data_IF_674327801951
#
_entry.id   IF_674327801951
#
_cell.length_a   1.000
_cell.length_b   1.000
_cell.length_c   1.000
_cell.angle_alpha   90.00
_cell.angle_beta   90.00
_cell.angle_gamma   90.00
#
_symmetry.space_group_name_H-M   'P 1'
#
loop_
_entity.id
_entity.type
_entity.pdbx_description
1 polymer ?
#
# COMPACT_ATOMS: atom_id res chain seq x y z
N UNK A 1 16.77 9.64 -11.22
CA UNK A 1 17.40 10.50 -12.31
C UNK A 1 17.58 11.88 -11.83
N UNK A 2 17.11 12.55 -11.22
CA UNK A 2 17.23 14.14 -10.86
C UNK A 2 18.08 14.17 -9.95
N UNK A 3 17.93 13.37 -9.05
CA UNK A 3 19.32 13.30 -8.03
C UNK A 3 20.65 13.06 -8.49
N UNK A 4 20.68 13.27 -9.78
CA UNK A 4 21.99 12.45 -9.96
C UNK A 4 22.46 14.28 -10.37
N UNK A 5 21.44 14.95 -10.58
CA UNK A 5 21.87 16.69 -10.85
C UNK A 5 22.60 17.06 -9.63
N UNK A 6 22.55 16.34 -8.68
CA UNK A 6 23.69 16.94 -7.61
C UNK A 6 25.14 16.61 -7.31
N UNK A 7 25.88 16.17 -8.56
CA UNK A 7 26.66 15.81 -9.23
C UNK A 7 27.26 17.65 -9.64
N UNK A 8 26.48 18.39 -10.65
CA UNK A 8 26.60 19.70 -10.73
C UNK A 8 26.68 20.85 -9.64
N UNK A 9 26.19 20.75 -8.23
CA UNK A 9 25.82 21.27 -7.91
C UNK A 9 27.54 22.99 -6.80
N UNK A 10 28.30 22.11 -7.64
CA UNK A 10 29.31 22.98 -7.30
C UNK A 10 29.42 23.67 -8.42
N UNK A 11 28.49 23.40 -9.78
CA UNK A 11 28.94 24.49 -10.86
C UNK A 11 27.99 25.82 -10.70
N UNK A 12 26.52 24.86 -10.64
CA UNK A 12 25.08 25.18 -10.58
C UNK A 12 24.42 25.17 -8.80
N UNK A 13 24.54 26.31 -8.36
CA UNK A 13 24.16 26.41 -6.51
C UNK A 13 23.10 25.70 -6.29
N UNK A 14 21.84 26.05 -7.61
CA UNK A 14 20.42 25.43 -7.29
C UNK A 14 20.23 24.08 -7.45
N UNK A 15 21.25 23.51 -8.00
CA UNK A 15 21.15 22.11 -7.88
C UNK A 15 21.13 21.14 -7.05
N UNK A 16 21.81 21.91 -5.78
CA UNK A 16 22.11 21.24 -4.20
C UNK A 16 20.59 21.08 -3.33
N UNK A 17 19.72 21.28 -3.94
CA UNK A 17 18.31 20.82 -3.54
C UNK A 17 17.96 19.84 -3.77
N UNK A 18 18.37 19.05 -4.87
CA UNK A 18 17.96 17.71 -5.43
C UNK A 18 18.95 16.62 -4.05
N UNK A 19 20.30 17.04 -3.19
CA UNK A 19 20.37 16.32 -2.49
C UNK A 19 19.41 16.32 -1.16
N UNK A 20 18.58 17.36 -0.48
CA UNK A 20 17.17 16.82 0.26
C UNK A 20 16.19 15.76 0.05
N UNK A 21 15.63 14.88 0.83
CA UNK A 21 14.69 14.08 1.03
C UNK A 21 13.48 14.86 0.86
N UNK A 22 13.30 15.56 1.78
CA UNK A 22 12.05 16.22 1.78
C UNK A 22 11.42 17.16 0.65
N UNK A 23 12.57 17.89 -0.31
CA UNK A 23 12.72 18.67 -1.66
C UNK A 23 12.21 17.46 -2.31
N UNK A 24 12.93 16.38 -2.72
CA UNK A 24 12.34 14.93 -3.27
C UNK A 24 11.24 14.59 -3.00
N UNK A 25 10.52 14.79 -1.75
CA UNK A 25 9.54 13.99 -1.69
C UNK A 25 8.75 14.73 -1.88
N UNK A 26 8.80 15.69 -1.79
CA UNK A 26 7.50 16.87 -2.67
C UNK A 26 7.66 17.03 -4.15
N UNK A 27 8.17 16.49 -4.72
CA UNK A 27 8.30 17.02 -6.54
C UNK A 27 7.96 15.39 -6.54
N UNK A 28 8.22 14.27 -5.74
CA UNK A 28 7.68 13.08 -6.44
C UNK A 28 6.44 12.55 -6.13
N UNK A 29 5.44 13.64 -4.93
CA UNK A 29 3.97 13.74 -4.91
C UNK A 29 3.57 14.85 -5.92
N UNK A 30 4.06 15.70 -6.36
CA UNK A 30 3.83 16.11 -7.78
C UNK A 30 3.77 16.32 -8.81
N UNK A 31 5.07 15.20 -9.24
CA UNK A 31 5.22 14.30 -10.30
C UNK A 31 3.99 13.45 -10.24
N UNK A 32 3.97 12.42 -9.14
CA UNK A 32 2.84 11.41 -9.08
C UNK A 32 1.28 11.48 -9.73
N UNK A 33 1.37 12.97 -8.58
CA UNK A 33 -0.37 13.53 -8.75
C UNK A 33 -0.34 13.85 -10.46
N UNK A 34 0.53 15.16 -10.72
CA UNK A 34 0.33 15.36 -12.47
C UNK A 34 0.23 14.75 -13.03
N UNK A 35 1.02 13.22 -13.27
CA UNK A 35 1.36 12.37 -14.15
C UNK A 35 -0.25 11.72 -14.00
N UNK A 36 -0.67 11.17 -12.97
CA UNK A 36 -2.59 10.50 -12.76
C UNK A 36 -3.27 11.64 -13.40
N UNK A 37 -3.35 12.98 -12.79
CA UNK A 37 -4.25 13.78 -12.91
C UNK A 37 -4.20 13.79 -15.08
N UNK A 38 -2.99 13.91 -15.58
CA UNK A 38 -2.91 14.53 -16.92
C UNK A 38 -3.37 13.11 -18.03
N UNK A 39 -2.78 11.51 -17.79
CA UNK A 39 -2.62 10.71 -18.22
C UNK A 39 -4.08 10.03 -17.63
N UNK A 40 -4.99 10.07 -16.73
CA UNK A 40 -6.14 9.39 -15.70
C UNK A 40 -7.17 9.47 -17.08
N UNK A 41 -7.93 10.90 -17.60
CA UNK A 41 -8.74 10.17 -18.23
C UNK A 41 -8.71 9.43 -20.12
N UNK A 42 -7.05 9.70 -20.60
CA UNK A 42 -6.68 8.75 -21.40
C UNK A 42 -6.83 7.26 -21.40
N UNK A 43 -6.50 6.61 -19.97
CA UNK A 43 -6.33 5.53 -19.01
C UNK A 43 -7.80 5.05 -19.20
N UNK A 44 -8.50 6.09 -18.08
CA UNK A 44 -9.66 5.31 -18.57
C UNK A 44 -11.03 5.37 -19.66
N UNK A 45 -10.68 6.05 -20.42
CA UNK A 45 -11.62 5.45 -21.91
C UNK A 45 -11.09 4.74 -22.48
N UNK A 46 -8.87 4.10 -22.89
CA UNK A 46 -8.97 3.30 -23.13
C UNK A 46 -9.23 2.18 -22.72
N UNK A 47 -9.70 1.74 -21.28
CA UNK A 47 -10.43 0.67 -20.15
C UNK A 47 -11.78 0.82 -20.62
N UNK A 48 -12.30 1.53 -20.86
CA UNK A 48 -13.86 1.54 -21.13
C UNK A 48 -13.69 0.89 -22.33
N UNK A 49 -13.21 1.47 -23.84
CA UNK A 49 -13.62 0.83 -24.73
C UNK A 49 -13.11 -1.05 -25.17
N UNK A 50 -11.74 -1.22 -23.66
CA UNK A 50 -11.35 -2.61 -24.04
C UNK A 50 -12.00 -3.72 -23.00
N UNK A 51 -13.24 -2.69 -22.30
CA UNK A 51 -13.92 -3.71 -21.29
C UNK A 51 -15.12 -3.55 -21.68
N UNK A 52 -15.79 -2.98 -22.66
CA UNK A 52 -16.88 -3.15 -22.85
C UNK A 52 -17.91 -2.98 -21.79
N UNK A 53 -18.31 -3.74 -20.53
CA UNK A 53 -19.36 -4.34 -19.92
C UNK A 53 -18.95 -3.80 -18.59
N UNK A 54 -17.84 -3.28 -18.28
CA UNK A 54 -16.90 -2.82 -16.77
C UNK A 54 -16.54 -4.37 -16.00
N UNK A 55 -16.50 -3.58 -15.10
CA UNK A 55 -16.40 -5.06 -13.84
C UNK A 55 -17.29 -5.78 -13.75
N UNK A 56 -17.69 -7.47 -13.73
CA UNK A 56 -18.69 -8.17 -13.37
C UNK A 56 -19.05 -8.04 -11.55
N UNK A 57 -20.38 -7.84 -11.64
CA UNK A 57 -20.77 -7.42 -10.23
C UNK A 57 -21.48 -8.52 -9.42
N UNK A 58 -21.20 -8.63 -8.31
CA UNK A 58 -21.68 -10.10 -7.51
C UNK A 58 -22.98 -9.67 -7.29
N UNK A 59 -23.93 -10.60 -7.75
CA UNK A 59 -25.35 -10.83 -7.47
C UNK A 59 -25.88 -10.84 -6.13
N UNK A 60 -25.04 -11.55 -5.27
CA UNK A 60 -25.37 -11.89 -3.71
C UNK A 60 -24.49 -10.43 -2.88
N UNK A 61 -24.11 -9.03 -3.58
CA UNK A 61 -23.83 -7.98 -2.73
C UNK A 61 -25.04 -7.15 -2.54
N UNK A 62 -24.46 -5.97 -2.07
CA UNK A 62 -25.18 -5.13 -2.05
C UNK A 62 -26.17 -4.62 -3.37
N UNK A 63 -27.69 -4.28 -3.56
CA UNK A 63 -27.77 -3.54 -4.38
C UNK A 63 -27.67 -2.47 -5.33
N UNK A 64 -27.54 -1.54 -4.22
CA UNK A 64 -26.63 -0.62 -4.74
C UNK A 64 -25.34 -0.15 -5.49
N UNK A 65 -24.29 -1.69 -5.41
CA UNK A 65 -23.73 -1.88 -6.40
C UNK A 65 -24.00 -1.97 -7.71
N UNK A 66 -25.27 -2.63 -8.30
CA UNK A 66 -25.53 -2.69 -9.31
C UNK A 66 -25.54 -1.43 -10.23
N UNK A 67 -26.21 0.16 -9.75
CA UNK A 67 -25.85 1.19 -10.26
C UNK A 67 -24.51 1.60 -11.05
N UNK A 68 -23.75 0.83 -10.28
CA UNK A 68 -22.14 0.91 -10.96
C UNK A 68 -21.90 0.30 -11.80
N UNK A 69 -22.54 -0.64 -12.65
CA UNK A 69 -22.35 -1.58 -13.58
C UNK A 69 -21.71 -0.80 -14.91
N UNK A 70 -21.12 -0.89 -15.43
CA UNK A 70 -19.71 -0.38 -16.77
C UNK A 70 -19.05 0.61 -16.05
N UNK A 71 -18.81 1.01 -14.78
CA UNK A 71 -17.39 1.41 -14.38
C UNK A 71 -16.38 0.35 -14.74
N UNK A 72 -15.26 0.66 -15.21
CA UNK A 72 -14.13 0.17 -15.80
C UNK A 72 -13.16 -0.32 -14.75
N UNK A 73 -12.54 -1.25 -14.57
CA UNK A 73 -11.76 -1.34 -13.48
C UNK A 73 -10.30 -1.29 -13.90
N UNK A 74 -9.19 -1.75 -12.94
CA UNK A 74 -7.65 -2.15 -13.05
C UNK A 74 -7.04 -0.31 -13.34
N UNK A 75 -8.00 0.40 -12.36
CA UNK A 75 -7.36 1.99 -12.34
C UNK A 75 -6.12 1.83 -11.79
N UNK A 76 -5.51 1.00 -10.86
CA UNK A 76 -4.18 0.74 -10.48
C UNK A 76 -3.39 0.59 -11.45
N UNK A 77 -3.57 0.65 -12.57
CA UNK A 77 -2.62 1.23 -14.02
C UNK A 77 -1.93 2.40 -13.45
N UNK A 78 -2.73 3.30 -13.78
CA UNK A 78 -2.59 4.57 -13.59
C UNK A 78 -1.85 4.86 -12.19
N UNK A 79 -2.27 4.42 -10.98
CA UNK A 79 -1.34 4.60 -9.85
C UNK A 79 -0.51 4.01 -9.81
N UNK A 80 0.17 2.65 -10.35
CA UNK A 80 1.43 2.17 -10.26
C UNK A 80 2.15 2.60 -11.60
N UNK A 81 1.79 3.35 -12.59
CA UNK A 81 2.84 4.04 -13.54
C UNK A 81 3.06 5.81 -13.03
N UNK A 82 1.88 6.18 -12.21
CA UNK A 82 2.97 7.58 -11.56
C UNK A 82 3.44 7.45 -10.92
N UNK A 83 3.63 6.09 -9.60
CA UNK A 83 4.36 5.88 -8.52
C UNK A 83 5.75 5.15 -9.65
N UNK A 84 5.59 4.84 -10.50
CA UNK A 84 6.87 4.30 -11.24
C UNK A 84 7.39 5.23 -11.74
N UNK A 85 6.76 6.18 -12.71
CA UNK A 85 7.59 7.18 -13.08
C UNK A 85 8.05 7.97 -12.00
N UNK A 86 7.43 8.47 -11.21
CA UNK A 86 7.37 9.46 -9.68
C UNK A 86 9.21 9.20 -9.11
N UNK A 87 9.14 7.54 -8.57
CA UNK A 87 10.09 7.14 -7.79
C UNK A 87 11.38 7.08 -8.73
N UNK A 88 11.60 6.54 -10.23
CA UNK A 88 12.34 7.00 -10.84
C UNK A 88 13.33 7.89 -11.18
N UNK A 89 12.51 9.35 -11.10
CA UNK A 89 13.21 10.31 -11.59
C UNK A 89 13.36 11.40 -10.52
N UNK A 90 12.79 10.82 -9.16
CA UNK A 90 12.99 11.64 -7.78
C UNK A 90 13.64 10.77 -6.82
N UNK A 91 13.73 9.33 -6.99
CA UNK A 91 14.51 8.58 -6.01
C UNK A 91 15.94 8.50 -6.17
N UNK A 92 17.01 8.09 -5.31
CA UNK A 92 18.25 7.75 -5.81
C UNK A 92 18.45 5.85 -5.84
N UNK A 93 19.03 6.03 -7.71
CA UNK A 93 18.91 4.58 -7.87
C UNK A 93 19.95 4.00 -6.98
N UNK A 94 20.81 4.80 -6.51
CA UNK A 94 21.99 3.94 -5.15
C UNK A 94 21.35 3.02 -4.04
N UNK A 95 20.43 3.24 -4.16
CA UNK A 95 19.65 2.78 -2.41
C UNK A 95 18.56 1.45 -3.45
N UNK A 96 19.28 0.10 -2.27
CA UNK A 96 18.88 -0.84 -3.08
C UNK A 96 17.56 -1.49 -2.07
N UNK A 97 16.99 -0.34 -1.19
CA UNK A 97 15.92 -0.25 -0.61
C UNK A 97 14.69 0.28 -1.87
N UNK A 98 14.86 1.29 -2.65
CA UNK A 98 13.89 1.50 -3.39
C UNK A 98 13.76 0.59 -4.57
N UNK A 99 14.79 -0.21 -4.97
CA UNK A 99 14.50 -0.97 -5.90
C UNK A 99 13.32 -2.34 -5.43
N UNK A 100 14.18 -3.07 -3.86
CA UNK A 100 12.84 -3.62 -3.10
C UNK A 100 11.73 -3.54 -2.98
N UNK A 101 11.04 -2.12 -2.95
CA UNK A 101 9.68 -2.17 -2.78
C UNK A 101 9.24 -1.34 -4.30
N UNK A 102 9.99 -1.33 -5.19
CA UNK A 102 9.75 -0.93 -6.78
C UNK A 102 9.35 -2.31 -7.12
N UNK A 103 10.15 -3.35 -6.73
CA UNK A 103 10.43 -4.83 -7.35
C UNK A 103 8.54 -5.57 -6.80
N UNK A 104 8.12 -5.76 -5.61
CA UNK A 104 7.34 -5.73 -4.89
C UNK A 104 5.80 -4.83 -5.38
N UNK A 105 6.01 -3.98 -5.52
CA UNK A 105 4.81 -2.93 -5.83
C UNK A 105 4.53 -3.72 -7.33
N UNK A 106 5.39 -3.17 -8.37
CA UNK A 106 5.33 -4.17 -9.44
C UNK A 106 4.75 -5.66 -9.78
N UNK A 107 5.55 -6.40 -9.00
CA UNK A 107 5.23 -7.62 -9.30
C UNK A 107 3.60 -7.57 -8.35
N UNK A 108 3.43 -7.73 -7.56
CA UNK A 108 2.25 -7.91 -6.84
C UNK A 108 0.91 -6.77 -7.88
N UNK A 109 1.68 -5.53 -8.84
CA UNK A 109 0.63 -4.95 -9.66
C UNK A 109 0.05 -5.78 -10.74
N UNK A 110 1.04 -6.87 -11.20
CA UNK A 110 1.26 -7.90 -11.86
C UNK A 110 0.41 -8.94 -11.79
N UNK A 111 0.34 -9.30 -11.01
CA UNK A 111 -0.41 -10.40 -10.03
C UNK A 111 -1.91 -10.02 -10.32
N UNK A 112 -1.97 -8.76 -9.50
CA UNK A 112 -3.40 -8.28 -9.61
C UNK A 112 -3.91 -7.90 -10.84
N UNK A 113 -2.71 -7.31 -11.65
CA UNK A 113 -3.16 -7.11 -13.45
C UNK A 113 -3.88 -8.45 -13.79
N UNK A 114 -3.23 -9.53 -13.71
CA UNK A 114 -3.46 -10.74 -14.33
C UNK A 114 -5.00 -11.04 -13.60
N UNK A 115 -5.25 -11.08 -12.37
CA UNK A 115 -6.47 -11.57 -12.51
C UNK A 115 -7.43 -11.02 -12.67
N UNK A 116 -7.48 -9.41 -12.65
CA UNK A 116 -8.09 -8.74 -13.09
C UNK A 116 -8.84 -8.70 -14.75
N UNK A 117 -7.16 -9.16 -15.41
CA UNK A 117 -7.58 -9.75 -16.47
C UNK A 117 -8.10 -10.34 -17.83
N UNK A 118 -8.37 -11.95 -16.27
CA UNK A 118 -8.97 -13.34 -16.34
C UNK A 118 -10.53 -12.74 -16.14
N UNK A 119 -10.97 -12.01 -15.13
CA UNK A 119 -12.53 -11.81 -14.33
C UNK A 119 -12.82 -10.88 -15.77
N UNK A 120 -12.17 -9.80 -16.44
CA UNK A 120 -12.67 -9.43 -17.43
C UNK A 120 -12.75 -9.88 -19.11
N UNK A 121 -11.91 -10.32 -19.29
CA UNK A 121 -11.95 -11.06 -20.94
C UNK A 121 -12.81 -12.37 -19.96
N UNK A 122 -13.13 -12.93 -19.16
CA UNK A 122 -14.08 -14.37 -18.73
C UNK A 122 -15.43 -13.45 -18.78
N UNK A 123 -15.59 -12.59 -18.46
CA UNK A 123 -16.61 -12.09 -17.58
C UNK A 123 -17.43 -12.67 -16.76
N UNK A 124 -16.27 -13.57 -15.79
CA UNK A 124 -16.56 -14.15 -14.87
C UNK A 124 -16.08 -13.51 -13.49
N UNK A 125 -16.60 -13.52 -12.08
CA UNK A 125 -16.17 -13.07 -10.92
C UNK A 125 -14.80 -14.11 -10.11
N UNK A 126 -14.80 -15.21 -11.04
CA UNK A 126 -13.47 -16.14 -10.61
C UNK A 126 -12.22 -15.49 -11.72
N UNK A 127 -11.06 -15.05 -11.15
CA UNK A 127 -10.10 -15.00 -11.72
C UNK A 127 -9.03 -15.59 -11.61
N UNK A 128 -7.36 -15.27 -11.20
CA UNK A 128 -6.63 -15.96 -11.26
C UNK A 128 -6.68 -17.13 -9.98
N UNK A 129 -6.95 -18.81 -10.25
CA UNK A 129 -6.41 -19.36 -9.18
C UNK A 129 -6.16 -18.87 -7.90
N UNK A 130 -7.04 -19.03 -6.66
CA UNK A 130 -6.67 -18.29 -5.61
C UNK A 130 -5.26 -18.90 -4.71
N UNK A 131 -5.00 -20.54 -5.01
CA UNK A 131 -3.49 -20.80 -4.69
C UNK A 131 -2.58 -20.13 -5.18
N UNK A 132 -2.22 -20.36 -6.56
CA UNK A 132 -1.15 -20.07 -7.54
C UNK A 132 -1.51 -18.20 -7.17
N UNK A 133 -2.20 -17.65 -7.31
CA UNK A 133 -2.36 -16.00 -6.59
C UNK A 133 -1.47 -15.80 -5.18
N UNK A 134 -1.83 -16.50 -4.43
CA UNK A 134 -1.42 -16.53 -3.66
C UNK A 134 0.18 -16.95 -3.16
N UNK A 135 0.68 -17.82 -3.89
CA UNK A 135 2.26 -18.54 -3.89
C UNK A 135 3.13 -17.79 -4.42
N UNK A 136 2.24 -17.14 -5.82
CA UNK A 136 3.39 -15.94 -6.53
C UNK A 136 3.62 -14.60 -5.65
N UNK A 137 2.65 -14.00 -4.68
CA UNK A 137 2.80 -13.05 -3.66
C UNK A 137 3.80 -13.39 -2.72
N UNK A 138 3.66 -14.51 -2.22
CA UNK A 138 4.72 -15.56 -1.19
C UNK A 138 5.81 -15.58 -1.63
N UNK A 139 6.37 -15.69 -2.74
CA UNK A 139 7.67 -15.45 -3.48
C UNK A 139 7.92 -14.53 -3.80
N UNK A 140 7.31 -13.92 -4.45
CA UNK A 140 8.31 -12.04 -4.31
C UNK A 140 8.28 -11.80 -2.93
N UNK A 141 7.26 -11.86 -1.88
CA UNK A 141 7.48 -11.29 -0.49
C UNK A 141 9.04 -12.01 0.12
N UNK A 142 9.05 -12.96 -0.41
CA UNK A 142 10.29 -14.16 0.53
C UNK A 142 11.25 -13.63 -0.19
N UNK A 143 11.33 -13.09 -1.59
CA UNK A 143 12.62 -12.59 -2.54
C UNK A 143 13.11 -11.18 -1.59
N UNK A 144 11.72 -10.64 -1.09
CA UNK A 144 12.20 -9.02 -1.10
C UNK A 144 12.44 -9.16 0.89
N UNK A 145 12.15 -10.05 1.17
CA UNK A 145 12.83 -10.18 3.07
C UNK A 145 13.81 -10.71 3.15
N UNK A 146 14.30 -11.65 2.01
CA UNK A 146 15.60 -12.59 1.55
C UNK A 146 16.32 -11.19 1.32
N UNK A 147 16.40 -9.96 0.38
CA UNK A 147 16.98 -8.89 0.41
C UNK A 147 17.32 -7.70 1.33
N UNK A 148 15.98 -7.68 1.97
CA UNK A 148 16.23 -6.75 2.78
C UNK A 148 17.28 -7.37 4.16
N UNK A 149 16.57 -8.57 4.32
CA UNK A 149 17.96 -9.36 5.69
C UNK A 149 19.52 -9.26 4.96
N UNK A 150 20.13 -9.29 3.51
CA UNK A 150 21.27 -9.45 3.12
C UNK A 150 21.53 -7.69 2.60
N UNK A 151 20.68 -6.93 2.86
CA UNK A 151 21.12 -5.60 2.48
C UNK A 151 21.72 -4.76 4.15
N UNK A 152 20.56 -4.91 5.28
CA UNK A 152 20.38 -4.18 6.54
C UNK A 152 22.00 -4.64 7.14
N UNK A 153 21.61 -4.13 8.18
CA UNK A 153 23.26 -4.24 9.45
C UNK A 153 23.21 -5.23 9.67
N UNK A 154 24.35 -6.22 10.00
CA UNK A 154 24.49 -7.71 10.51
C UNK A 154 23.88 -7.49 12.25
N UNK A 155 23.22 -8.39 12.25
CA UNK A 155 22.53 -8.53 13.15
C UNK A 155 21.37 -7.97 13.18
N UNK A 156 21.19 -6.66 12.86
CA UNK A 156 19.83 -6.12 12.98
C UNK A 156 19.06 -6.25 12.15
N UNK A 157 19.29 -6.52 10.56
CA UNK A 157 18.98 -7.09 9.77
C UNK A 157 17.91 -7.87 9.56
N UNK A 158 17.90 -8.63 10.82
CA UNK A 158 17.01 -10.13 11.09
C UNK A 158 16.53 -10.12 12.00
N UNK A 159 16.14 -8.86 12.88
CA UNK A 159 15.29 -8.63 14.12
C UNK A 159 14.03 -8.05 13.94
N UNK A 160 13.17 -8.55 14.71
CA UNK A 160 11.97 -8.04 15.10
C UNK A 160 11.78 -6.65 16.08
N UNK A 161 11.27 -5.56 16.06
CA UNK A 161 11.57 -4.45 16.98
C UNK A 161 10.12 -4.26 17.18
N UNK A 162 10.15 -4.53 18.85
CA UNK A 162 8.80 -4.00 19.58
C UNK A 162 8.53 -2.50 19.68
N UNK A 163 7.34 -2.02 19.09
CA UNK A 163 6.82 -0.53 19.46
C UNK A 163 6.84 -0.82 20.87
N UNK A 164 7.03 0.53 21.62
CA UNK A 164 7.01 0.97 23.37
C UNK A 164 8.17 0.38 24.33
N UNK A 165 8.39 -0.32 23.22
CA UNK A 165 9.69 -0.81 24.37
C UNK A 165 10.84 -0.71 23.89
N UNK A 166 11.85 0.08 24.21
CA UNK A 166 13.12 0.71 23.15
C UNK A 166 13.74 -0.11 23.40
N UNK A 167 14.19 -0.95 23.91
CA UNK A 167 15.67 -1.87 24.83
C UNK A 167 14.70 -3.61 23.98
N UNK A 168 13.47 -3.83 23.58
CA UNK A 168 13.21 -5.26 22.78
C UNK A 168 13.44 -4.85 21.34
N UNK A 169 14.37 -6.00 21.06
CA UNK A 169 14.94 -5.98 19.82
C UNK A 169 14.77 -8.16 19.26
N UNK A 170 13.90 -8.48 19.23
CA UNK A 170 13.91 -9.99 18.84
C UNK A 170 14.54 -10.64 18.08
N UNK A 171 16.02 -11.11 17.52
CA UNK A 171 16.85 -11.47 16.92
C UNK A 171 15.79 -13.14 16.23
N UNK A 172 15.64 -12.89 15.04
CA UNK A 172 14.19 -13.65 14.49
C UNK A 172 15.42 -14.81 13.69
N UNK A 173 17.01 -14.37 13.03
CA UNK A 173 17.06 -15.26 12.58
C UNK A 173 17.22 -15.23 11.24
N UNK A 174 16.87 -16.12 10.46
CA UNK A 174 16.18 -17.00 9.06
C UNK A 174 14.31 -16.94 9.41
N UNK A 175 14.36 -17.01 10.62
CA UNK A 175 12.66 -16.90 10.52
C UNK A 175 12.16 -15.54 10.42
N UNK A 176 12.90 -14.21 9.80
CA UNK A 176 12.99 -12.99 9.77
C UNK A 176 12.05 -13.14 8.34
N UNK A 177 12.40 -13.94 7.33
CA UNK A 177 12.08 -14.17 6.00
C UNK A 177 10.42 -14.59 6.45
N UNK A 178 9.83 -15.94 7.07
CA UNK A 178 8.38 -16.05 7.18
C UNK A 178 7.79 -14.40 7.64
N UNK A 179 8.24 -14.03 8.86
CA UNK A 179 7.62 -13.16 9.21
C UNK A 179 7.21 -11.68 8.16
N UNK A 180 8.42 -11.56 7.12
CA UNK A 180 8.50 -10.71 6.30
C UNK A 180 8.18 -11.06 5.21
N UNK A 181 7.07 -12.25 4.51
CA UNK A 181 6.32 -12.87 4.07
C UNK A 181 4.91 -12.30 4.42
N UNK A 182 4.37 -12.90 6.06
CA UNK A 182 3.33 -12.67 6.43
C UNK A 182 2.95 -10.91 6.07
N UNK A 183 4.12 -10.34 6.69
CA UNK A 183 3.39 -8.74 6.51
C UNK A 183 3.34 -8.06 4.85
N UNK A 184 4.12 -8.78 4.05
CA UNK A 184 4.09 -8.06 3.12
C UNK A 184 2.69 -8.99 2.12
N UNK A 185 2.75 -9.87 2.19
CA UNK A 185 1.82 -10.80 1.66
C UNK A 185 0.39 -10.34 2.18
N UNK A 186 0.50 -10.52 4.02
CA UNK A 186 -0.81 -9.74 4.46
C UNK A 186 -1.05 -8.57 4.13
N UNK A 187 -0.69 -7.37 4.09
CA UNK A 187 -0.54 -6.29 4.11
C UNK A 187 -1.72 -6.28 2.52
N UNK A 188 -0.61 -6.75 1.63
CA UNK A 188 -1.34 -6.91 0.12
C UNK A 188 -3.04 -7.16 -0.15
N UNK A 189 -3.11 -8.42 0.61
CA UNK A 189 -4.67 -8.94 0.24
C UNK A 189 -5.53 -8.53 1.61
N UNK A 190 -5.10 -8.20 2.79
CA UNK A 190 -5.36 -6.46 3.48
C UNK A 190 -6.20 -5.56 2.59
N UNK A 191 -5.55 -4.82 2.03
CA UNK A 191 -5.80 -3.83 1.05
C UNK A 191 -6.74 -4.46 0.19
N UNK A 192 -6.70 -5.02 -0.61
CA UNK A 192 -7.42 -5.60 -1.44
C UNK A 192 -8.87 -6.01 -0.78
N UNK A 193 -9.11 -6.26 0.30
CA UNK A 193 -9.98 -7.44 1.02
C UNK A 193 -10.36 -5.44 1.67
N UNK A 194 -10.28 -4.63 1.45
CA UNK A 194 -10.94 -3.75 1.73
C UNK A 194 -11.20 -2.06 0.74
N UNK A 195 -11.21 -2.82 -0.54
CA UNK A 195 -11.34 -2.03 -1.53
C UNK A 195 -12.40 -2.55 -2.42
N UNK A 196 -13.48 -2.72 -1.61
CA UNK A 196 -14.86 -2.95 -1.85
C UNK A 196 -15.80 -1.31 -1.90
N UNK A 197 -15.22 -0.07 -1.89
CA UNK A 197 -16.58 0.70 -1.77
C UNK A 197 -15.46 2.55 -2.00
N UNK A 198 -16.23 2.89 -3.25
CA UNK A 198 -15.38 3.86 -3.88
C UNK A 198 -15.01 4.65 -2.80
N UNK A 199 -13.13 4.76 -2.99
CA UNK A 199 -12.39 5.93 -2.05
C UNK A 199 -11.83 4.88 -0.59
N UNK A 200 -12.80 3.92 -0.48
CA UNK A 200 -12.13 3.07 0.66
C UNK A 200 -10.97 3.18 1.05
N UNK A 201 -10.60 2.06 0.04
CA UNK A 201 -9.16 1.74 0.46
C UNK A 201 -8.00 2.86 -0.20
N UNK A 202 -8.07 3.58 -0.94
CA UNK A 202 -7.05 4.33 -1.23
C UNK A 202 -6.69 5.63 -0.45
N UNK A 203 -7.49 6.04 0.90
CA UNK A 203 -7.51 7.12 1.38
C UNK A 203 -6.96 6.67 2.51
N UNK A 204 -7.04 5.39 3.42
CA UNK A 204 -6.25 4.54 4.32
C UNK A 204 -4.89 4.32 3.94
N UNK A 205 -4.48 3.53 2.38
CA UNK A 205 -3.01 3.53 2.14
C UNK A 205 -2.70 5.19 1.93
N UNK A 206 -3.16 5.73 1.63
CA UNK A 206 -2.50 7.32 1.39
C UNK A 206 -2.25 7.81 2.48
N UNK A 207 -2.67 7.58 3.98
CA UNK A 207 -2.81 7.63 5.93
C UNK A 207 -1.32 6.91 5.91
N UNK A 208 -1.55 5.90 5.66
CA UNK A 208 -0.44 4.56 6.07
C UNK A 208 1.04 5.22 5.24
N UNK A 209 1.01 5.50 3.95
CA UNK A 209 2.19 6.05 3.33
C UNK A 209 2.71 7.05 4.29
N UNK A 210 2.24 8.27 3.96
CA UNK A 210 2.34 9.58 4.43
C UNK A 210 2.83 9.05 6.20
N UNK A 211 2.94 8.29 7.01
CA UNK A 211 2.86 7.81 8.30
C UNK A 211 4.38 7.45 8.32
N UNK A 212 4.75 6.25 7.28
CA UNK A 212 5.61 5.42 6.94
C UNK A 212 6.75 6.53 6.29
N UNK A 213 6.70 7.30 5.60
CA UNK A 213 7.02 8.49 4.50
C UNK A 213 8.12 9.08 6.18
N UNK A 214 7.22 9.43 6.90
CA UNK A 214 7.49 10.09 8.35
C UNK A 214 8.47 9.34 8.91
N UNK A 215 8.43 8.10 8.99
CA UNK A 215 9.32 6.63 9.95
C UNK A 215 10.18 6.03 9.30
N UNK A 216 10.36 6.63 7.53
CA UNK A 216 11.07 5.90 6.97
C UNK A 216 12.61 7.40 6.96
N UNK A 217 11.73 8.53 7.01
CA UNK A 217 12.73 9.68 7.37
C UNK A 217 13.80 9.89 8.52
N UNK A 218 12.94 9.53 9.51
CA UNK A 218 13.27 9.40 10.86
C UNK A 218 14.06 8.52 11.36
N UNK A 219 14.29 7.11 10.28
CA UNK A 219 14.68 6.20 11.11
C UNK A 219 16.05 6.12 9.76
N UNK A 220 15.75 6.79 8.75
CA UNK A 220 17.02 6.97 8.13
C UNK A 220 17.88 7.61 8.19
N UNK A 221 17.78 8.32 9.61
CA UNK A 221 18.60 9.73 9.98
C UNK A 221 19.33 9.18 11.16
N UNK A 222 20.71 9.54 11.18
CA UNK A 222 21.28 9.25 12.34
C UNK A 222 21.26 10.65 14.09
N UNK A 223 20.86 11.67 13.42
CA UNK A 223 20.65 12.37 14.42
C UNK A 223 18.82 12.44 14.73
N UNK A 224 18.04 12.42 14.28
CA UNK A 224 16.49 11.67 14.45
C UNK A 224 16.41 10.47 14.82
N UNK A 225 17.00 9.30 14.76
CA UNK A 225 17.13 8.18 15.69
C UNK A 225 17.61 8.16 16.41
N UNK A 226 18.65 8.84 16.92
CA UNK A 226 19.35 8.84 18.18
C UNK A 226 18.39 10.14 18.83
N UNK A 227 17.76 10.86 18.31
CA UNK A 227 17.16 11.74 19.59
C UNK A 227 15.57 11.20 20.14
N UNK A 228 15.05 10.61 19.14
CA UNK A 228 13.84 9.88 19.25
C UNK A 228 14.26 8.80 20.09
N UNK A 229 15.29 7.88 20.35
CA UNK A 229 16.10 6.51 20.45
C UNK A 229 15.62 5.64 19.64
N UNK A 230 14.79 5.37 18.22
CA UNK A 230 14.61 4.25 17.57
C UNK A 230 16.26 3.87 17.01
N UNK A 231 15.59 2.81 16.25
CA UNK A 231 16.76 2.27 15.90
C UNK A 231 17.13 2.98 14.19
N UNK A 232 18.60 2.98 14.05
CA UNK A 232 18.99 3.46 13.35
C UNK A 232 18.96 2.46 11.93
N UNK A 233 18.34 2.67 10.55
CA UNK A 233 18.40 2.13 9.57
C UNK A 233 19.06 2.73 8.32
N UNK A 234 20.38 2.74 7.94
CA UNK A 234 20.84 3.28 6.87
C UNK A 234 19.80 3.12 5.67
N UNK A 235 19.65 4.34 4.96
CA UNK A 235 19.29 4.46 3.50
C UNK A 235 17.79 4.19 3.60
N UNK A 236 16.98 3.89 5.03
CA UNK A 236 15.78 3.61 4.86
C UNK A 236 14.94 5.05 4.76
N UNK A 237 15.99 6.45 4.64
CA UNK A 237 15.06 7.42 4.80
C UNK A 237 14.36 7.90 3.20
N UNK A 238 15.32 6.89 2.14
CA UNK A 238 15.16 7.28 0.73
C UNK A 238 13.35 6.58 0.70
N UNK A 239 12.87 5.84 1.44
CA UNK A 239 11.95 5.24 1.05
C UNK A 239 10.29 6.51 1.32
N UNK A 240 10.89 7.65 2.34
CA UNK A 240 9.91 8.64 2.21
C UNK A 240 9.54 9.17 0.80
N UNK A 241 10.60 9.24 -0.20
CA UNK A 241 10.51 9.56 -2.11
C UNK A 241 9.27 8.64 -2.34
N UNK A 242 8.94 7.08 -2.24
CA UNK A 242 8.09 6.21 -2.75
C UNK A 242 6.90 6.74 -2.11
N UNK A 243 6.94 6.89 -0.62
CA UNK A 243 5.56 7.21 0.44
C UNK A 243 5.08 8.54 -0.21
N UNK A 244 6.19 9.50 -1.15
CA UNK A 244 5.87 10.37 -1.78
C UNK A 244 5.22 10.21 -3.05
N UNK A 245 5.82 9.38 -3.62
CA UNK A 245 4.94 8.72 -5.02
C UNK A 245 3.33 8.27 -4.97
N UNK A 246 3.27 7.25 -3.33
CA UNK A 246 1.92 6.64 -3.72
C UNK A 246 1.07 7.95 -3.10
N UNK A 247 1.14 8.62 -1.86
CA UNK A 247 0.88 9.60 -1.91
C UNK A 247 0.28 10.60 -3.07
N UNK A 248 1.20 11.09 -4.13
CA UNK A 248 0.64 12.10 -4.84
C UNK A 248 -0.29 10.84 -6.22
N UNK A 249 0.02 9.58 -6.36
CA UNK A 249 -0.35 9.16 -7.04
C UNK A 249 -1.77 8.48 -6.54
N UNK A 250 -1.79 8.50 -5.62
CA UNK A 250 -3.55 8.35 -4.73
C UNK A 250 -4.41 9.19 -4.76
N UNK A 251 -3.79 10.80 -4.35
CA UNK A 251 -4.39 12.01 -4.69
C UNK A 251 -5.59 11.72 -5.80
N UNK A 252 -4.37 11.67 -7.09
CA UNK A 252 -4.66 11.50 -8.43
C UNK A 252 -5.86 10.67 -8.63
N UNK A 253 -5.41 9.71 -8.30
CA UNK A 253 -6.48 8.59 -8.81
C UNK A 253 -7.69 8.42 -7.58
N UNK A 254 -7.58 9.16 -6.20
CA UNK A 254 -8.65 9.85 -5.72
C UNK A 254 -9.49 10.35 -6.70
N UNK A 255 -9.39 11.48 -7.10
CA UNK A 255 -9.64 12.32 -8.09
C UNK A 255 -10.98 11.34 -8.93
N UNK A 256 -10.60 10.43 -9.62
CA UNK A 256 -11.75 9.55 -10.23
C UNK A 256 -12.29 8.39 -9.68
N UNK A 257 -11.72 7.79 -8.71
CA UNK A 257 -12.44 7.26 -7.63
C UNK A 257 -13.47 7.58 -6.39
N UNK A 258 -13.21 8.70 -6.29
CA UNK A 258 -14.12 9.55 -5.19
C UNK A 258 -16.28 9.35 -5.47
N UNK A 259 -16.95 9.33 -4.75
CA UNK A 259 -18.24 8.66 -5.04
C UNK A 259 -18.88 10.16 -5.78
N UNK A 260 -19.70 9.31 -6.98
CA UNK A 260 -19.63 8.11 -7.88
C UNK A 260 -18.45 7.88 -8.32
N UNK A 261 -17.85 6.74 -8.18
CA UNK A 261 -16.56 6.68 -9.00
C UNK A 261 -16.35 6.43 -10.88
N UNK A 262 -15.48 7.14 -11.19
CA UNK A 262 -15.40 7.16 -12.89
C UNK A 262 -14.76 5.69 -13.13
N UNK A 263 -13.59 5.31 -12.12
CA UNK A 263 -12.71 3.83 -12.11
C UNK A 263 -12.85 3.32 -10.97
N UNK A 264 -12.32 1.79 -10.81
CA UNK A 264 -12.42 0.75 -9.78
C UNK A 264 -10.87 1.13 -9.93
N UNK A 265 -10.26 0.77 -8.65
CA UNK A 265 -8.58 0.37 -8.24
C UNK A 265 -8.26 -0.86 -9.03
N UNK A 266 -9.29 -1.70 -8.32
CA UNK A 266 -8.88 -3.22 -8.87
C UNK A 266 -8.12 -3.88 -7.90
N UNK A 267 -7.71 -5.68 -7.96
CA UNK A 267 -6.95 -6.38 -7.64
C UNK A 267 -5.48 -5.85 -8.13
N UNK A 268 -5.35 -4.96 -9.36
CA UNK A 268 -3.65 -4.27 -9.85
C UNK A 268 -3.83 -3.38 -8.97
N UNK A 269 -4.41 -2.66 -8.38
CA UNK A 269 -4.03 -1.67 -7.64
C UNK A 269 -3.92 -1.81 -6.05
N UNK A 270 -4.66 -2.44 -5.38
CA UNK A 270 -4.99 -2.75 -3.74
C UNK A 270 -3.79 -3.99 -3.57
N UNK A 271 -3.34 -5.08 -4.46
CA UNK A 271 -2.51 -5.99 -4.27
C UNK A 271 -0.93 -5.42 -3.88
N UNK A 272 -1.02 -4.33 -4.96
CA UNK A 272 0.58 -3.51 -5.40
C UNK A 272 0.60 -2.37 -3.96
N UNK A 273 -0.22 -1.51 -3.78
CA UNK A 273 0.01 -0.60 -2.37
C UNK A 273 -0.23 -1.51 -1.10
N UNK A 274 -0.74 -2.36 -1.37
CA UNK A 274 -0.95 -3.22 0.35
C UNK A 274 0.57 -3.31 0.52
N UNK A 275 1.31 -4.48 -0.95
CA UNK A 275 2.44 -5.15 -0.73
C UNK A 275 3.84 -4.12 -0.78
N UNK A 276 3.59 -2.88 -1.36
CA UNK A 276 4.32 -1.39 -1.01
C UNK A 276 4.59 -1.22 0.51
N UNK A 277 3.31 -1.11 1.04
CA UNK A 277 3.43 -0.61 2.70
C UNK A 277 4.13 -1.55 3.17
N UNK A 278 3.89 -3.33 3.36
CA UNK A 278 4.30 -4.12 3.84
C UNK A 278 5.31 -4.12 3.15
N UNK A 279 6.30 -3.88 1.94
CA UNK A 279 7.62 -3.91 1.70
C UNK A 279 8.68 -2.52 2.54
N UNK A 280 7.87 -1.72 2.71
CA UNK A 280 8.44 -0.26 3.60
C UNK A 280 8.26 -0.63 5.18
N UNK A 281 7.39 -1.22 5.63
CA UNK A 281 7.56 -1.89 7.23
C UNK A 281 8.68 -2.41 7.69
N UNK A 282 8.83 -3.56 6.61
CA UNK A 282 9.83 -4.27 6.61
C UNK A 282 11.04 -3.92 6.46
N UNK A 283 11.45 -2.71 5.55
CA UNK A 283 12.73 -2.56 5.41
C UNK A 283 12.80 -1.35 6.07
N UNK A 284 11.94 -0.33 7.15
CA UNK A 284 12.24 -0.10 7.76
C UNK A 284 11.91 -0.10 9.27
N UNK A 285 11.80 -2.31 9.52
CA UNK A 285 12.33 -2.22 10.48
C UNK A 285 10.96 -1.69 11.44
N UNK A 286 9.40 -1.99 11.28
CA UNK A 286 8.52 -1.51 11.60
C UNK A 286 7.05 -2.25 11.81
N UNK A 287 7.67 -3.66 11.32
CA UNK A 287 6.83 -4.54 11.47
C UNK A 287 5.19 -5.01 11.57
N UNK A 288 5.43 -4.07 13.17
CA UNK A 288 4.18 -4.37 14.49
C UNK A 288 3.36 -3.08 13.84
N UNK A 289 4.46 -1.91 13.46
CA UNK A 289 3.79 -0.46 13.92
C UNK A 289 2.99 -0.48 12.22
N UNK A 290 3.48 -1.21 11.49
CA UNK A 290 1.86 -1.54 9.64
C UNK A 290 0.64 -1.98 10.48
N UNK A 291 0.47 -3.04 11.53
CA UNK A 291 -0.31 -3.29 12.00
C UNK A 291 -0.91 -2.41 12.80
N UNK A 292 -0.61 -1.43 13.70
CA UNK A 292 -1.16 -0.31 14.20
C UNK A 292 -2.10 0.46 13.17
N UNK A 293 -1.14 1.54 12.60
CA UNK A 293 -1.39 2.20 11.17
C UNK A 293 -1.82 1.52 10.26
N UNK A 294 -2.06 0.12 9.84
CA UNK A 294 -2.75 -0.04 8.85
C UNK A 294 -4.13 -1.31 9.62
N UNK A 295 -4.49 -0.90 10.69
CA UNK A 295 -5.06 -1.39 11.58
C UNK A 295 -6.73 -1.38 11.13
N UNK A 296 -7.24 -0.75 10.20
CA UNK A 296 -8.44 -0.19 9.42
C UNK A 296 -8.23 -1.79 8.78
N UNK A 297 -6.94 -2.20 7.83
CA UNK A 297 -6.90 -3.14 6.86
C UNK A 297 -7.02 -4.28 7.96
N UNK A 298 -6.59 -4.37 8.68
CA UNK A 298 -6.33 -5.54 9.97
C UNK A 298 -7.47 -5.90 10.40
N UNK A 299 -8.43 -5.09 10.77
CA UNK A 299 -10.12 -5.46 11.39
C UNK A 299 -10.91 -5.77 9.90
N UNK A 300 -10.82 -5.49 8.70
CA UNK A 300 -11.30 -6.00 7.69
C UNK A 300 -11.09 -7.42 7.32
N UNK A 301 -10.08 -7.85 6.96
CA UNK A 301 -8.93 -9.14 7.15
C UNK A 301 -9.70 -9.85 8.16
N UNK A 302 -9.60 -9.63 9.56
CA UNK A 302 -9.95 -9.97 10.61
C UNK A 302 -11.33 -10.61 10.37
N UNK A 303 -12.24 -9.75 10.37
CA UNK A 303 -13.68 -10.02 9.76
C UNK A 303 -14.67 -11.15 9.24
N UNK A 304 -13.52 -10.94 7.89
CA UNK A 304 -13.22 -11.74 6.80
C UNK A 304 -13.20 -13.63 7.60
N UNK A 305 -12.24 -13.51 8.58
CA UNK A 305 -11.50 -14.56 8.90
C UNK A 305 -12.34 -15.47 9.63
N UNK A 306 -12.78 -14.62 11.09
CA UNK A 306 -13.92 -14.68 11.87
C UNK A 306 -15.14 -15.38 11.58
N UNK A 307 -15.24 -14.37 10.56
CA UNK A 307 -17.06 -15.15 9.19
C UNK A 307 -16.93 -16.38 8.97
N UNK A 308 -15.75 -16.29 8.13
CA UNK A 308 -15.33 -18.01 7.84
C UNK A 308 -15.33 -18.37 8.57
N UNK A 309 -14.52 -18.67 9.59
CA UNK A 309 -14.04 -19.72 10.21
C UNK A 309 -15.43 -20.09 11.18
N UNK A 310 -16.20 -19.33 11.72
CA UNK A 310 -17.02 -19.10 12.46
C UNK A 310 -18.49 -20.19 11.70
N UNK A 311 -18.53 -19.82 10.33
CA UNK A 311 -18.83 -20.45 9.14
C UNK A 311 -19.33 -21.70 9.11
N UNK A 312 -18.39 -21.97 9.00
CA UNK A 312 -16.90 -23.21 9.03
C UNK A 312 -17.56 -24.42 10.07
N UNK A 313 -17.36 -23.72 11.14
CA UNK A 313 -17.32 -24.41 12.56
C UNK A 313 -18.81 -24.62 13.30
N UNK A 314 -19.34 -23.79 13.28
CA UNK A 314 -20.67 -23.26 13.80
C UNK A 314 -22.41 -23.59 12.61
N UNK A 315 -21.99 -23.51 11.05
CA UNK A 315 -23.12 -23.01 10.48
C UNK A 315 -23.76 -21.49 10.72
N UNK A 316 -23.19 -20.27 11.62
CA UNK A 316 -23.92 -19.53 11.85
C UNK A 316 -22.93 -18.26 11.27
N UNK A 317 -23.58 -16.43 11.27
CA UNK A 317 -22.92 -16.08 10.62
C UNK A 317 -22.63 -14.62 12.05
N UNK A 318 -21.17 -14.55 12.04
CA UNK A 318 -21.04 -13.32 13.04
C UNK A 318 -21.88 -12.53 12.88
N UNK A 319 -20.90 -11.91 11.60
CA UNK A 319 -21.38 -10.29 11.29
C UNK A 319 -22.50 -10.79 9.68
N UNK A 320 -23.25 -9.63 9.51
CA UNK A 320 -24.27 -9.74 8.63
C UNK A 320 -23.80 -9.72 7.31
N UNK A 321 -22.52 -9.14 7.23
CA UNK A 321 -21.41 -9.46 5.97
C UNK A 321 -20.53 -9.30 6.33
N UNK A 322 -19.47 -9.82 5.46
CA UNK A 322 -17.99 -9.61 5.74
C UNK A 322 -17.39 -9.21 4.32
N UNK A 323 -16.30 -8.39 4.39
CA UNK A 323 -15.68 -7.64 5.31
C UNK A 323 -16.46 -6.43 6.00
N UNK A 324 -15.96 -5.65 6.91
CA UNK A 324 -16.68 -5.14 8.37
C UNK A 324 -17.84 -3.91 7.13
N UNK A 325 -16.95 -3.37 6.77
CA UNK A 325 -17.93 -2.08 5.16
C UNK A 325 -19.15 -2.81 5.48
N UNK A 326 -19.45 -3.72 4.51
CA UNK A 326 -20.37 -4.83 3.86
C UNK A 326 -21.60 -4.78 5.22
N UNK A 327 -20.63 -5.11 6.38
CA UNK A 327 -21.64 -4.72 7.21
C UNK A 327 -22.47 -3.94 8.06
N UNK A 328 -21.94 -2.66 7.80
CA UNK A 328 -22.33 -1.17 7.51
C UNK A 328 -23.18 -1.10 7.02
N UNK A 329 -23.34 -1.28 5.49
CA UNK A 329 -24.08 -1.17 4.56
C UNK A 329 -25.34 -2.13 4.96
N UNK A 330 -25.09 -3.11 5.07
CA UNK A 330 -26.64 -4.11 5.63
C UNK A 330 -27.49 -3.57 6.77
N UNK A 331 -26.70 -2.53 7.63
CA UNK A 331 -26.91 -2.06 8.70
C UNK A 331 -28.01 -0.71 8.43
N UNK A 332 -27.74 -0.17 6.98
CA UNK A 332 -28.62 0.60 6.56
C UNK A 332 -27.52 2.22 6.74
N UNK A 333 -26.37 2.25 6.43
CA UNK A 333 -25.45 3.17 6.40
C UNK A 333 -25.20 3.64 5.01
N UNK A 334 -25.29 4.78 4.67
CA UNK A 334 -24.45 5.25 3.70
C UNK A 334 -23.42 4.98 3.31
N UNK A 335 -23.10 4.90 1.95
CA UNK A 335 -21.47 4.30 1.71
C UNK A 335 -20.58 5.39 1.95
N UNK A 336 -21.09 6.69 1.51
CA UNK A 336 -20.02 8.03 1.67
C UNK A 336 -19.98 8.09 3.47
N UNK A 337 -20.70 7.85 4.28
CA UNK A 337 -20.99 8.04 5.58
C UNK A 337 -19.75 6.78 6.17
N UNK A 338 -19.97 5.24 5.31
CA UNK A 338 -18.69 4.27 6.38
C UNK A 338 -17.38 4.71 5.90
N UNK A 339 -17.59 5.46 4.51
CA UNK A 339 -16.03 5.79 3.82
C UNK A 339 -15.30 6.78 5.02
N UNK A 340 -16.29 7.90 4.76
CA UNK A 340 -15.62 9.14 5.52
C UNK A 340 -15.10 8.83 7.57
N UNK A 341 -16.08 7.88 7.82
CA UNK A 341 -15.80 6.95 9.27
C UNK A 341 -14.74 6.70 9.42
N UNK A 342 -14.15 5.36 7.94
CA UNK A 342 -12.72 4.50 7.79
C UNK A 342 -12.29 5.59 7.89
N UNK A 343 -11.85 6.65 6.72
CA UNK A 343 -10.61 7.65 7.17
C UNK A 343 -10.39 8.25 8.02
N UNK A 344 -11.68 8.66 9.03
CA UNK A 344 -11.30 9.38 10.48
C UNK A 344 -10.22 7.90 11.32
N UNK A 345 -10.75 6.71 11.38
CA UNK A 345 -10.62 5.73 12.27
C UNK A 345 -9.17 5.50 11.71
N UNK A 346 -8.80 5.78 10.34
CA UNK A 346 -7.32 5.53 9.75
C UNK A 346 -6.30 6.66 10.17
N UNK A 347 -7.15 7.94 10.50
CA UNK A 347 -5.91 8.64 10.95
C UNK A 347 -5.87 8.72 12.54
N UNK A 348 -6.40 8.57 13.05
CA UNK A 348 -6.53 7.80 14.59
C UNK A 348 -5.58 6.75 15.06
N UNK A 349 -5.73 6.17 13.60
CA UNK A 349 -4.13 4.76 13.71
C UNK A 349 -2.99 4.81 13.69
N UNK A 350 -3.30 5.80 12.63
CA UNK A 350 -1.80 6.80 12.18
C UNK A 350 -1.13 7.71 13.30
N UNK A 351 -2.31 8.09 14.14
CA UNK A 351 -1.14 8.56 15.23
C UNK A 351 -0.96 8.12 15.75
N UNK A 352 -1.75 6.79 16.54
CA UNK A 352 -1.40 5.92 17.75
C UNK A 352 0.01 5.37 16.56
N UNK A 353 -0.06 5.03 16.08
CA UNK A 353 1.48 4.72 15.35
C UNK A 353 2.39 5.05 15.27
N UNK A 354 2.11 6.71 15.08
CA UNK A 354 3.30 7.71 15.19
C UNK A 354 3.93 8.18 16.59
N UNK A 355 2.50 8.08 17.76
CA UNK A 355 3.13 8.16 19.11
C UNK A 355 4.03 6.76 19.59
N UNK A 356 4.06 5.78 19.08
CA UNK A 356 5.01 4.55 19.36
C UNK A 356 6.29 4.94 18.74
N UNK A 357 6.84 6.28 18.07
CA UNK A 357 8.10 6.42 18.11
C UNK A 357 8.26 7.53 19.24
N UNK A 358 7.93 7.83 20.32
CA UNK A 358 8.28 8.41 21.20
C UNK A 358 7.81 8.12 22.56
N UNK A 359 6.74 7.24 22.40
CA UNK A 359 6.52 6.47 24.19
C UNK A 359 7.21 5.31 23.90
N UNK A 360 8.50 5.33 25.08
CA UNK A 360 9.81 4.02 24.63
C UNK A 360 9.60 4.24 26.33
#
# INVERSE_FOLDING_TARGET
MLYALVQFSDQIGPLNVFRYITFRTGGAIMTALLFVFLFGPAIIDLLRVKQGRGQPIREDGPQSHLAKKGTPTMGGLMILSGITVSTLLWASWANPYVWIVLFVTLSYGAIGFYDDYLKVTRSQTTGFSTRLRLLAEVLVAAIAALAVMRIGSAGFSSSLTVPFFKNVVIPLGFFFVPLGVLVIAGAGNAVNLTDGLDGLAIVPVMIAAATFGLIAYLSGNANFARYLQIHYVPGAGELAVICGALIGAGLGFLWFNAPPAMIFMGDTGSLALGGALGAIAVATKHEIVLAIVGGLFVLETLSVIIQVSSFKLTGKRVFRMAPLHHHFEQKGWQESTVVVRFWIISVVLALVGLATLKLR
#
